data_IF_397570239136
#
_entry.id   IF_397570239136
#
_cell.length_a   1.000
_cell.length_b   1.000
_cell.length_c   1.000
_cell.angle_alpha   90.00
_cell.angle_beta   90.00
_cell.angle_gamma   90.00
#
_symmetry.space_group_name_H-M   'P 1'
#
loop_
_entity.id
_entity.type
_entity.pdbx_description
1 polymer ?
#
# COMPACT_ATOMS: atom_id res chain seq x y z
N UNK A 1 -8.90 -7.14 -22.24
CA UNK A 1 -8.59 -5.89 -23.11
C UNK A 1 -9.57 -5.06 -22.80
N UNK A 2 -8.93 -3.49 -22.97
CA UNK A 2 -9.67 -2.37 -22.69
C UNK A 2 -9.37 -1.27 -23.35
N UNK A 3 -9.90 -0.10 -23.30
CA UNK A 3 -9.78 1.05 -24.21
C UNK A 3 -9.22 2.77 -23.21
N UNK A 4 -8.65 3.35 -23.60
CA UNK A 4 -8.56 4.21 -23.17
C UNK A 4 -9.67 5.62 -23.83
N UNK A 5 -10.99 5.73 -23.41
CA UNK A 5 -11.71 6.93 -23.67
C UNK A 5 -11.49 7.89 -23.70
N UNK A 6 -10.51 8.45 -22.45
CA UNK A 6 -10.08 9.87 -22.37
C UNK A 6 -8.60 10.11 -21.16
N UNK A 7 -8.15 10.75 -21.74
CA UNK A 7 -6.43 11.63 -21.01
C UNK A 7 -7.06 12.46 -20.43
N UNK A 8 -7.03 12.64 -19.38
CA UNK A 8 -7.20 14.12 -18.56
C UNK A 8 -5.62 14.74 -17.58
N UNK A 9 -5.71 15.93 -17.48
CA UNK A 9 -4.69 16.46 -17.18
C UNK A 9 -5.22 17.76 -16.32
N UNK A 10 -4.14 18.13 -14.92
CA UNK A 10 -4.45 19.58 -14.42
C UNK A 10 -3.24 19.94 -14.21
N UNK A 11 -3.32 21.40 -14.63
CA UNK A 11 -1.66 22.12 -13.95
C UNK A 11 -1.51 22.77 -13.30
N UNK A 12 -2.31 22.37 -11.94
CA UNK A 12 -2.55 22.91 -10.66
C UNK A 12 -3.31 21.58 -9.79
N UNK A 13 -2.56 21.47 -8.71
CA UNK A 13 -3.34 20.04 -7.79
C UNK A 13 -4.54 21.14 -7.30
N UNK A 14 -5.39 19.89 -7.03
CA UNK A 14 -6.70 20.77 -6.25
C UNK A 14 -7.99 21.65 -7.66
N UNK A 15 -7.64 21.46 -8.59
CA UNK A 15 -8.24 21.71 -9.47
C UNK A 15 -8.55 20.36 -10.62
N UNK A 16 -10.14 20.56 -11.47
CA UNK A 16 -10.75 19.41 -11.98
C UNK A 16 -9.81 19.40 -12.95
N UNK A 17 -9.21 17.92 -13.80
CA UNK A 17 -8.96 17.51 -14.92
C UNK A 17 -9.57 18.05 -16.42
N UNK A 18 -8.98 18.52 -17.37
CA UNK A 18 -9.34 18.43 -18.40
C UNK A 18 -8.96 17.74 -19.44
N UNK A 19 -9.62 17.06 -20.18
CA UNK A 19 -9.53 16.20 -21.53
C UNK A 19 -8.41 16.32 -22.31
N UNK A 20 -7.47 15.76 -22.93
CA UNK A 20 -6.46 15.66 -23.82
C UNK A 20 -6.33 14.58 -24.41
N UNK A 21 -5.62 15.04 -25.95
CA UNK A 21 -6.22 14.03 -27.24
C UNK A 21 -4.62 13.05 -26.94
N UNK A 22 -3.34 13.42 -26.30
CA UNK A 22 -2.78 12.54 -25.81
C UNK A 22 -1.78 13.22 -24.96
N UNK A 23 -0.90 11.93 -24.28
CA UNK A 23 -0.51 12.96 -22.81
C UNK A 23 1.14 12.06 -22.92
N UNK A 24 2.49 12.03 -22.63
CA UNK A 24 3.34 11.27 -22.36
C UNK A 24 3.85 11.17 -20.84
N UNK A 25 4.13 9.83 -21.12
CA UNK A 25 4.31 8.85 -19.45
C UNK A 25 5.78 9.27 -19.24
N UNK A 26 6.44 9.57 -18.41
CA UNK A 26 8.03 9.21 -17.92
C UNK A 26 7.68 8.39 -16.96
N UNK A 27 8.51 7.33 -16.77
CA UNK A 27 9.04 6.64 -15.77
C UNK A 27 9.51 7.52 -14.64
N UNK A 28 9.21 6.76 -13.34
CA UNK A 28 9.39 7.54 -12.15
C UNK A 28 8.57 8.89 -11.90
N UNK A 29 7.99 9.41 -12.54
CA UNK A 29 7.54 10.65 -13.04
C UNK A 29 6.25 10.54 -12.81
N UNK A 30 5.63 10.02 -14.13
CA UNK A 30 4.07 10.25 -14.51
C UNK A 30 3.79 11.00 -15.74
N UNK A 31 2.30 11.50 -15.74
CA UNK A 31 2.22 12.27 -16.99
C UNK A 31 3.17 13.72 -16.90
N UNK A 32 3.40 13.99 -18.24
CA UNK A 32 4.39 15.34 -18.20
C UNK A 32 3.32 16.41 -18.80
N UNK A 33 3.63 17.08 -17.73
CA UNK A 33 2.35 18.68 -17.57
C UNK A 33 1.21 18.01 -16.55
N UNK A 34 1.39 17.12 -15.96
CA UNK A 34 -0.07 17.07 -14.73
C UNK A 34 0.87 17.43 -13.31
N UNK A 35 -0.12 18.19 -12.59
CA UNK A 35 0.26 18.62 -11.23
C UNK A 35 0.58 17.38 -10.77
N UNK A 36 -0.13 16.19 -11.10
CA UNK A 36 0.23 14.93 -9.64
C UNK A 36 1.61 14.06 -10.15
N UNK A 37 2.53 14.18 -11.24
CA UNK A 37 3.85 13.96 -11.65
C UNK A 37 4.48 13.94 -10.37
N UNK A 38 5.10 13.31 -9.97
CA UNK A 38 6.53 13.26 -9.12
C UNK A 38 6.84 12.04 -8.63
N UNK A 39 7.90 11.92 -7.69
CA UNK A 39 8.59 10.28 -7.58
C UNK A 39 7.85 9.75 -6.43
N UNK A 40 6.66 9.15 -6.95
CA UNK A 40 5.79 8.73 -5.76
C UNK A 40 4.70 7.54 -6.35
N UNK A 41 3.98 6.43 -5.51
CA UNK A 41 3.53 5.49 -6.04
C UNK A 41 2.10 6.09 -7.15
N UNK A 42 1.64 6.84 -6.54
CA UNK A 42 0.65 7.79 -7.36
C UNK A 42 0.64 8.45 -8.60
N UNK A 43 1.58 8.23 -9.07
CA UNK A 43 1.61 8.99 -10.57
C UNK A 43 0.71 9.42 -11.27
N UNK A 44 -0.46 8.27 -11.55
CA UNK A 44 -1.38 8.29 -12.63
C UNK A 44 -2.69 7.57 -12.27
N UNK A 45 -3.64 8.43 -12.31
CA UNK A 45 -4.90 8.11 -11.70
C UNK A 45 -5.46 7.72 -12.64
N UNK A 46 -6.40 6.32 -12.27
CA UNK A 46 -7.15 5.43 -13.57
C UNK A 46 -8.19 5.30 -12.64
N UNK A 47 -9.68 5.59 -13.65
CA UNK A 47 -10.96 4.99 -13.28
C UNK A 47 -11.56 4.34 -14.56
N UNK A 48 -12.98 3.55 -14.26
CA UNK A 48 -13.54 2.60 -14.51
C UNK A 48 -14.60 3.98 -15.35
N UNK A 49 -14.34 3.02 -16.86
CA UNK A 49 -15.83 4.60 -17.45
C UNK A 49 -16.83 3.85 -16.82
N UNK A 50 -17.39 2.30 -16.68
CA UNK A 50 -18.27 1.96 -16.82
C UNK A 50 -18.73 2.10 -14.96
N UNK A 51 -18.21 2.83 -14.21
CA UNK A 51 -17.90 3.61 -13.21
C UNK A 51 -18.22 4.98 -12.99
N UNK A 52 -17.84 5.67 -14.03
CA UNK A 52 -18.16 7.20 -13.89
C UNK A 52 -19.83 7.11 -14.62
N UNK A 53 -20.22 6.12 -15.83
CA UNK A 53 -21.73 5.76 -16.63
C UNK A 53 -22.38 5.66 -15.35
N UNK A 54 -21.86 4.92 -14.40
CA UNK A 54 -22.80 4.21 -13.27
C UNK A 54 -23.25 6.11 -12.04
N UNK A 55 -22.26 6.45 -11.75
CA UNK A 55 -22.29 7.73 -10.92
C UNK A 55 -23.35 8.67 -11.65
N UNK A 56 -23.29 9.10 -13.28
CA UNK A 56 -23.98 10.03 -14.36
C UNK A 56 -25.38 9.75 -14.05
N UNK A 57 -25.50 8.37 -13.61
CA UNK A 57 -27.31 8.44 -13.10
C UNK A 57 -27.69 9.09 -11.52
N UNK A 58 -26.54 9.80 -11.38
CA UNK A 58 -26.87 10.65 -9.64
C UNK A 58 -26.49 11.85 -10.23
N UNK A 59 -25.92 12.30 -11.14
CA UNK A 59 -25.21 13.81 -11.21
C UNK A 59 -23.79 13.49 -12.29
N UNK A 60 -24.49 14.15 -13.62
CA UNK A 60 -23.90 14.44 -14.66
C UNK A 60 -22.31 15.21 -14.50
N UNK A 61 -21.56 14.30 -14.51
CA UNK A 61 -19.90 14.76 -14.81
C UNK A 61 -19.01 14.59 -15.87
N UNK A 62 -18.14 15.23 -16.36
CA UNK A 62 -17.65 15.19 -17.24
C UNK A 62 -16.28 14.29 -16.87
N UNK A 63 -15.42 13.46 -17.79
CA UNK A 63 -14.08 12.89 -17.39
C UNK A 63 -13.23 13.95 -17.08
N UNK A 64 -12.38 13.59 -16.05
CA UNK A 64 -11.57 14.24 -15.13
C UNK A 64 -12.29 14.78 -13.71
N UNK A 65 -13.53 14.57 -13.77
CA UNK A 65 -13.99 15.48 -12.46
C UNK A 65 -13.76 14.88 -11.26
N UNK A 66 -13.13 13.86 -10.99
CA UNK A 66 -12.97 13.14 -9.83
C UNK A 66 -11.20 13.29 -9.88
N UNK A 67 -10.38 13.73 -11.08
CA UNK A 67 -9.33 13.69 -10.80
C UNK A 67 -8.54 12.74 -11.34
N UNK A 68 -9.36 11.64 -11.65
CA UNK A 68 -8.79 10.61 -12.65
C UNK A 68 -7.99 11.29 -14.00
N UNK A 69 -7.01 10.71 -14.53
CA UNK A 69 -6.02 10.76 -15.45
C UNK A 69 -6.37 10.04 -16.70
N UNK A 70 -6.58 9.00 -16.26
CA UNK A 70 -7.11 7.82 -17.41
C UNK A 70 -8.83 7.37 -17.20
N UNK A 71 -8.96 7.69 -18.30
CA UNK A 71 -10.67 7.03 -18.10
C UNK A 71 -10.69 5.52 -18.96
N UNK A 72 -10.60 4.32 -18.53
CA UNK A 72 -10.71 3.02 -18.70
C UNK A 72 -11.79 2.46 -19.41
N UNK A 73 -12.07 2.10 -20.06
CA UNK A 73 -13.28 0.69 -20.39
C UNK A 73 -12.47 -0.54 -20.63
N UNK A 74 -13.75 -1.36 -20.25
CA UNK A 74 -13.30 -2.72 -20.10
C UNK A 74 -12.85 -3.40 -18.96
N UNK A 75 -12.24 -2.57 -18.19
CA UNK A 75 -11.75 -3.39 -16.64
C UNK A 75 -12.74 -2.71 -15.59
N UNK A 76 -13.09 -3.65 -14.53
CA UNK A 76 -13.35 -3.34 -13.45
C UNK A 76 -11.61 -3.15 -12.24
N UNK A 77 -11.01 -1.83 -12.46
CA UNK A 77 -9.68 -1.98 -12.20
C UNK A 77 -9.51 -1.80 -10.90
N UNK A 78 -10.82 -2.15 -9.43
CA UNK A 78 -10.73 -1.69 -8.29
C UNK A 78 -10.72 -3.48 -7.80
N UNK A 79 -11.04 -4.10 -8.49
CA UNK A 79 -11.43 -5.93 -8.14
C UNK A 79 -9.72 -6.54 -8.92
N UNK A 80 -8.95 -5.67 -9.58
CA UNK A 80 -7.49 -6.32 -10.21
C UNK A 80 -6.68 -6.30 -8.77
N UNK A 81 -5.52 -7.10 -8.80
CA UNK A 81 -4.75 -7.35 -7.55
C UNK A 81 -3.35 -6.37 -7.97
N UNK A 82 -3.20 -5.85 -6.60
CA UNK A 82 -1.68 -4.95 -6.51
C UNK A 82 -0.83 -5.66 -6.28
N UNK A 83 0.00 -5.81 -7.29
CA UNK A 83 0.32 -5.15 -8.03
C UNK A 83 -0.46 -5.49 -9.45
N UNK A 84 -0.96 -4.47 -10.25
CA UNK A 84 -1.55 -5.57 -11.92
C UNK A 84 -0.36 -4.38 -12.73
N UNK A 85 -0.12 -5.11 -14.09
CA UNK A 85 0.74 -4.03 -15.00
C UNK A 85 -0.27 -3.98 -16.36
N UNK A 86 -0.16 -2.68 -16.62
CA UNK A 86 -0.45 -2.41 -17.80
C UNK A 86 0.15 -2.01 -18.94
N UNK A 87 -0.57 -2.25 -20.77
CA UNK A 87 0.47 -1.98 -21.70
C UNK A 87 -0.34 -0.93 -22.14
N UNK A 88 -0.21 0.11 -22.94
CA UNK A 88 -1.09 0.90 -23.47
C UNK A 88 0.44 1.53 -24.83
N UNK A 89 0.35 1.30 -25.59
CA UNK A 89 1.30 1.84 -26.78
C UNK A 89 2.54 0.44 -26.13
N UNK A 90 3.84 1.84 -26.15
CA UNK A 90 4.85 1.51 -26.20
C UNK A 90 5.19 1.62 -24.37
N UNK A 91 4.45 2.43 -23.33
CA UNK A 91 4.16 2.46 -21.90
C UNK A 91 3.39 1.25 -21.66
N UNK A 92 3.91 1.28 -20.15
CA UNK A 92 4.27 0.34 -18.92
C UNK A 92 3.74 1.05 -18.06
N UNK A 93 2.60 0.79 -17.20
CA UNK A 93 2.07 1.18 -15.67
C UNK A 93 1.69 -0.16 -15.21
N UNK A 94 2.48 0.34 -13.82
CA UNK A 94 2.30 -0.70 -12.24
C UNK A 94 1.00 0.00 -11.75
N UNK A 95 0.23 -0.66 -10.82
CA UNK A 95 -0.97 -0.47 -10.75
C UNK A 95 -0.28 -0.55 -9.33
N UNK A 96 -0.69 0.43 -8.24
CA UNK A 96 -0.21 0.01 -6.84
C UNK A 96 -0.95 0.65 -5.88
N UNK A 97 -1.88 1.23 -5.83
CA UNK A 97 -3.13 1.38 -4.88
C UNK A 97 -4.41 1.51 -5.24
N UNK A 98 -5.23 0.86 -4.46
CA UNK A 98 -6.83 0.77 -5.18
C UNK A 98 -7.64 1.66 -3.88
N UNK A 99 -8.18 2.60 -4.39
CA UNK A 99 -8.80 4.32 -3.16
C UNK A 99 -7.70 4.52 -2.75
N UNK A 100 -8.06 5.87 -2.15
CA UNK A 100 -7.51 7.04 -1.42
C UNK A 100 -8.33 7.43 -0.65
N UNK A 101 -7.66 7.86 0.30
CA UNK A 101 -8.26 9.01 1.65
C UNK A 101 -8.18 10.78 1.28
N UNK A 102 -9.71 10.68 1.14
CA UNK A 102 -10.16 11.93 0.13
C UNK A 102 -10.15 12.62 2.49
N UNK A 103 -9.20 13.78 2.29
CA UNK A 103 -8.86 14.34 3.19
C UNK A 103 -10.20 16.10 3.35
N UNK A 104 -10.48 16.37 2.84
CA UNK A 104 -11.04 17.80 2.05
C UNK A 104 -12.61 17.14 1.14
N UNK A 105 -13.63 17.64 1.55
CA UNK A 105 -14.40 17.70 0.81
C UNK A 105 -14.25 18.71 -0.74
N UNK A 106 -14.55 18.21 -1.70
CA UNK A 106 -14.34 17.88 -3.23
C UNK A 106 -15.96 18.58 -3.27
N UNK A 107 -16.15 19.31 -4.38
CA UNK A 107 -16.94 20.13 -5.23
C UNK A 107 -17.94 18.75 -5.10
N UNK A 108 -17.89 17.43 -5.81
CA UNK A 108 -18.80 16.66 -6.15
C UNK A 108 -19.06 16.01 -4.85
N UNK A 109 -18.22 15.90 -4.09
CA UNK A 109 -18.87 15.13 -2.64
C UNK A 109 -19.86 16.26 -1.75
N UNK A 110 -19.35 17.14 -1.71
CA UNK A 110 -20.36 18.41 -1.62
C UNK A 110 -21.61 17.96 -2.29
N UNK A 111 -21.68 18.17 -3.19
CA UNK A 111 -23.24 18.20 -4.16
C UNK A 111 -24.13 17.16 -4.30
N UNK A 112 -23.35 15.62 -4.28
CA UNK A 112 -23.82 14.16 -4.37
C UNK A 112 -23.94 13.79 -3.29
N UNK A 113 -23.49 14.12 -1.92
CA UNK A 113 -22.84 13.33 -1.03
C UNK A 113 -21.82 12.09 -1.16
N UNK A 114 -21.62 11.94 -2.11
CA UNK A 114 -20.58 10.22 -2.41
C UNK A 114 -19.58 10.83 -3.15
N UNK A 115 -18.27 10.55 -3.25
CA UNK A 115 -17.20 10.20 -4.64
C UNK A 115 -16.94 8.68 -5.18
N UNK A 116 -16.76 8.34 -6.06
CA UNK A 116 -16.16 7.36 -6.47
C UNK A 116 -14.79 6.80 -6.40
N UNK A 117 -13.63 8.13 -6.41
CA UNK A 117 -12.80 7.44 -6.33
C UNK A 117 -11.90 7.07 -5.33
N UNK A 118 -12.41 7.13 -3.94
CA UNK A 118 -11.99 6.60 -2.47
C UNK A 118 -12.34 4.96 -2.72
N UNK A 119 -13.44 4.49 -3.96
CA UNK A 119 -13.35 3.21 -3.61
C UNK A 119 -12.66 2.46 -5.09
N UNK A 120 -13.46 3.27 -5.97
CA UNK A 120 -13.44 2.84 -7.40
C UNK A 120 -12.13 3.26 -8.02
N UNK A 121 -11.65 4.23 -7.85
CA UNK A 121 -10.07 5.11 -8.62
C UNK A 121 -8.83 3.78 -8.34
N UNK A 122 -8.46 4.04 -8.94
CA UNK A 122 -6.85 3.19 -8.54
C UNK A 122 -5.62 3.99 -9.48
N UNK A 123 -4.40 3.71 -8.67
CA UNK A 123 -2.96 4.30 -8.78
C UNK A 123 -2.27 3.63 -9.20
N UNK A 124 -1.68 3.97 -10.64
CA UNK A 124 0.05 3.31 -10.73
C UNK A 124 0.83 4.53 -11.26
N UNK A 125 2.08 3.83 -11.19
CA UNK A 125 3.20 4.73 -11.38
C UNK A 125 3.52 4.24 -12.64
N UNK A 126 4.67 4.50 -13.47
CA UNK A 126 5.11 4.77 -14.78
C UNK A 126 6.48 3.79 -14.62
N UNK A 127 6.17 2.55 -15.04
CA UNK A 127 7.48 1.70 -15.44
C UNK A 127 8.15 1.77 -16.57
N UNK A 128 7.55 1.84 -17.61
CA UNK A 128 8.09 2.06 -19.23
C UNK A 128 7.12 3.33 -20.18
N UNK A 129 8.24 4.69 -19.55
CA UNK A 129 7.47 5.75 -20.60
C UNK A 129 6.80 5.71 -22.48
N UNK A 130 6.36 6.38 -22.73
CA UNK A 130 5.79 6.39 -23.85
C UNK A 130 4.67 7.04 -24.09
N UNK A 131 4.33 7.91 -25.71
CA UNK A 131 2.82 9.04 -25.60
C UNK A 131 2.06 7.56 -25.86
N UNK A 132 0.91 8.36 -25.15
CA UNK A 132 -0.36 7.90 -25.23
C UNK A 132 -1.59 8.52 -25.42
N UNK A 133 -2.47 7.85 -26.66
CA UNK A 133 -3.55 8.79 -27.18
C UNK A 133 -4.87 8.03 -26.69
N UNK A 134 -6.08 8.78 -26.87
CA UNK A 134 -7.06 8.87 -26.69
C UNK A 134 -7.95 7.60 -27.41
N UNK A 135 -8.15 6.35 -27.05
CA UNK A 135 -8.10 5.54 -28.36
C UNK A 135 -7.53 4.56 -28.32
N UNK A 136 -6.17 4.26 -27.51
CA UNK A 136 -5.38 3.32 -27.36
C UNK A 136 -5.88 2.20 -26.64
N UNK A 137 -5.70 1.11 -27.04
CA UNK A 137 -6.10 -0.18 -26.42
C UNK A 137 -5.04 -0.82 -25.35
N UNK A 138 -5.78 -0.96 -24.22
CA UNK A 138 -5.08 -0.82 -22.65
C UNK A 138 -4.96 -2.54 -22.77
N UNK A 139 -3.84 -3.19 -22.46
CA UNK A 139 -3.62 -4.35 -21.82
C UNK A 139 -3.27 -4.95 -20.60
N UNK A 140 -3.82 -6.01 -20.02
CA UNK A 140 -3.10 -6.41 -18.69
C UNK A 140 -2.28 -7.47 -19.22
N UNK A 141 -1.58 -6.87 -18.40
CA UNK A 141 -0.32 -7.89 -19.07
C UNK A 141 0.00 -8.79 -17.48
N UNK A 142 0.88 -10.35 -17.92
CA UNK A 142 1.23 -11.31 -16.70
C UNK A 142 2.14 -10.86 -15.70
N UNK A 143 1.50 -10.77 -14.55
CA UNK A 143 2.68 -10.51 -13.36
C UNK A 143 3.69 -10.90 -13.42
N UNK A 144 4.89 -10.27 -13.30
CA UNK A 144 5.93 -10.83 -13.30
C UNK A 144 6.28 -11.60 -12.00
N UNK A 145 7.28 -13.15 -12.55
CA UNK A 145 6.99 -14.13 -11.60
C UNK A 145 8.65 -14.11 -10.43
N UNK A 146 9.29 -13.01 -10.76
CA UNK A 146 10.17 -12.57 -10.31
C UNK A 146 10.27 -11.39 -9.25
N UNK A 147 8.67 -10.85 -8.88
CA UNK A 147 8.96 -9.98 -8.60
C UNK A 147 8.91 -9.82 -6.68
N UNK A 148 10.06 -9.32 -6.21
CA UNK A 148 10.06 -9.15 -4.86
C UNK A 148 8.85 -9.20 -3.73
N UNK A 149 8.88 -9.52 -2.67
CA UNK A 149 7.76 -9.69 -1.89
C UNK A 149 7.91 -8.37 -1.14
N UNK A 150 6.65 -7.62 -1.04
CA UNK A 150 6.74 -6.22 -1.01
C UNK A 150 6.36 -6.04 1.01
N UNK A 151 6.81 -5.09 1.85
CA UNK A 151 6.62 -4.98 2.82
C UNK A 151 6.67 -3.56 3.06
N UNK A 152 5.87 -2.84 4.52
CA UNK A 152 5.75 -1.60 4.58
C UNK A 152 6.47 -1.75 6.03
N UNK A 153 6.89 -0.93 6.57
CA UNK A 153 7.23 -0.41 7.93
C UNK A 153 6.73 0.66 8.68
N UNK A 154 6.11 0.34 10.53
CA UNK A 154 5.20 1.59 10.95
C UNK A 154 6.26 1.33 12.16
N UNK A 155 6.74 3.02 12.67
CA UNK A 155 7.33 2.87 14.20
C UNK A 155 6.00 3.93 14.80
N UNK A 156 5.88 3.35 15.71
CA UNK A 156 5.17 4.24 16.77
C UNK A 156 6.04 4.68 17.81
N UNK A 157 6.01 5.98 17.95
CA UNK A 157 6.80 6.71 19.05
C UNK A 157 6.47 7.86 19.19
N UNK A 158 5.75 8.58 19.82
CA UNK A 158 5.36 9.85 20.49
C UNK A 158 6.47 10.77 19.86
N UNK A 159 7.50 10.64 21.05
CA UNK A 159 8.65 11.11 20.99
C UNK A 159 9.39 11.46 19.35
N UNK A 160 9.55 10.38 18.68
CA UNK A 160 9.89 10.09 17.22
C UNK A 160 9.01 11.05 15.93
N UNK A 161 7.65 11.47 16.44
CA UNK A 161 6.52 11.39 15.34
C UNK A 161 6.80 13.08 15.73
N UNK A 162 7.48 13.54 16.74
CA UNK A 162 7.21 15.18 17.48
C UNK A 162 8.74 15.39 17.08
N UNK A 163 9.52 14.78 16.26
CA UNK A 163 10.97 15.25 16.27
C UNK A 163 12.14 15.49 17.87
N UNK A 164 10.98 14.94 18.39
CA UNK A 164 11.77 14.92 19.90
C UNK A 164 13.23 13.48 20.30
N UNK A 165 13.00 12.78 19.39
CA UNK A 165 14.15 11.45 19.31
C UNK A 165 14.03 10.64 17.89
N UNK A 166 15.47 10.69 17.57
CA UNK A 166 15.59 10.27 15.98
C UNK A 166 14.88 8.69 16.45
N UNK A 167 14.69 8.32 15.17
CA UNK A 167 13.77 7.00 15.04
C UNK A 167 15.26 5.83 14.57
N UNK A 168 15.39 5.22 15.06
CA UNK A 168 16.39 3.86 14.99
C UNK A 168 16.13 2.66 15.10
N UNK A 169 14.64 2.52 15.03
CA UNK A 169 14.16 1.07 15.02
C UNK A 169 13.67 0.59 13.45
N UNK A 170 13.17 1.99 12.91
CA UNK A 170 11.96 1.91 11.41
C UNK A 170 13.75 1.83 10.33
N UNK A 171 14.39 2.78 10.36
CA UNK A 171 15.63 2.42 9.46
C UNK A 171 16.28 1.14 9.48
N UNK A 172 16.34 0.80 11.13
CA UNK A 172 17.24 -0.72 11.04
C UNK A 172 16.20 -1.79 10.45
N UNK A 173 14.77 -1.64 10.52
CA UNK A 173 14.03 -2.78 9.82
C UNK A 173 14.05 -2.36 8.16
N UNK A 174 14.10 -1.16 7.63
CA UNK A 174 13.89 -1.11 6.06
C UNK A 174 15.42 -1.78 5.93
N UNK A 175 16.53 -1.35 6.57
CA UNK A 175 17.97 -2.51 5.89
C UNK A 175 17.82 -4.00 6.01
N UNK A 176 17.41 -4.01 6.73
CA UNK A 176 17.49 -6.12 7.31
C UNK A 176 15.99 -6.32 6.30
N UNK A 177 15.17 -5.74 5.54
CA UNK A 177 14.02 -6.25 5.16
C UNK A 177 14.79 -6.17 3.42
N UNK A 178 15.51 -4.88 3.19
CA UNK A 178 16.18 -4.46 1.51
C UNK A 178 17.82 -5.94 2.01
N UNK A 179 18.02 -5.78 2.83
CA UNK A 179 19.52 -6.92 2.49
C UNK A 179 18.59 -8.49 2.43
N UNK A 180 17.41 -8.95 2.86
CA UNK A 180 16.78 -10.19 2.37
C UNK A 180 15.84 -10.32 1.44
N UNK A 181 15.95 -9.08 0.22
CA UNK A 181 15.40 -9.09 -1.19
C UNK A 181 13.65 -8.98 -0.87
N UNK A 182 13.12 -8.13 -0.01
CA UNK A 182 11.92 -7.05 0.22
C UNK A 182 12.18 -5.78 -0.64
N UNK A 183 11.25 -5.47 -1.24
CA UNK A 183 10.89 -4.27 -1.75
C UNK A 183 10.02 -3.36 -0.64
N UNK A 184 10.86 -2.87 0.01
CA UNK A 184 10.23 -1.39 0.91
C UNK A 184 9.30 -0.81 0.50
N UNK A 185 8.08 -0.46 0.56
CA UNK A 185 7.49 0.33 -0.47
C UNK A 185 7.11 1.80 -0.04
N UNK A 186 6.83 1.92 2.02
CA UNK A 186 6.49 2.63 2.66
C UNK A 186 7.17 2.44 4.23
N UNK A 187 8.20 2.85 4.62
CA UNK A 187 8.15 3.50 5.85
C UNK A 187 7.91 4.97 6.56
N UNK A 188 7.04 4.73 7.86
CA UNK A 188 5.77 5.02 8.28
C UNK A 188 6.70 5.71 9.67
N UNK A 189 6.65 7.14 10.42
CA UNK A 189 6.42 7.01 11.74
C UNK A 189 5.44 7.93 12.10
N UNK A 190 4.57 6.92 13.23
CA UNK A 190 3.14 7.75 13.52
C UNK A 190 3.38 7.66 15.31
N UNK A 191 2.46 8.49 15.96
CA UNK A 191 2.37 9.01 17.28
C UNK A 191 1.70 7.66 17.98
N UNK A 192 1.60 7.05 19.06
CA UNK A 192 1.14 6.27 20.12
C UNK A 192 -0.21 6.21 19.80
N UNK A 193 -1.14 6.61 18.75
CA UNK A 193 -2.33 6.85 18.04
C UNK A 193 -3.24 5.75 17.72
N UNK A 194 -3.95 5.07 18.39
CA UNK A 194 -4.58 3.86 17.46
C UNK A 194 -5.82 3.67 16.24
N UNK A 195 -6.31 5.37 15.86
CA UNK A 195 -7.17 5.07 14.96
C UNK A 195 -6.03 5.85 13.82
N UNK A 196 -4.98 6.48 13.94
CA UNK A 196 -3.50 6.53 12.99
C UNK A 196 -3.64 4.94 12.20
N UNK A 197 -3.04 4.45 13.52
CA UNK A 197 -2.34 3.17 13.18
C UNK A 197 -3.16 2.44 12.55
N UNK A 198 -4.56 2.21 12.90
CA UNK A 198 -6.13 1.36 12.73
C UNK A 198 -5.44 1.80 10.98
N UNK A 199 -6.17 2.90 10.40
CA UNK A 199 -5.85 3.53 9.14
C UNK A 199 -4.66 2.97 8.47
N UNK A 200 -3.62 3.24 8.88
CA UNK A 200 -2.30 3.11 8.20
C UNK A 200 -2.45 1.02 8.13
N UNK A 201 -2.44 0.36 8.63
CA UNK A 201 -2.91 -1.08 8.39
C UNK A 201 -3.85 -1.28 7.95
N UNK A 202 -4.90 -1.00 7.86
CA UNK A 202 -5.86 -1.21 6.24
C UNK A 202 -5.56 -0.87 5.20
N UNK A 203 -5.25 0.72 5.58
CA UNK A 203 -4.18 0.92 3.74
C UNK A 203 -3.38 0.50 3.13
N UNK A 204 -2.35 -0.12 4.08
CA UNK A 204 -1.51 -0.64 3.34
C UNK A 204 -2.00 -2.43 2.99
N UNK A 205 -2.75 -3.21 3.89
CA UNK A 205 -3.46 -4.64 3.69
C UNK A 205 -4.15 -4.43 2.63
N UNK A 206 -5.41 -3.81 2.42
CA UNK A 206 -6.45 -3.69 1.68
C UNK A 206 -6.14 -2.81 0.46
N UNK A 207 -6.08 -1.62 0.64
CA UNK A 207 -5.29 -0.68 -0.76
C UNK A 207 -3.84 -0.97 -1.63
N UNK A 208 -2.52 -0.97 -0.80
CA UNK A 208 -1.31 -1.06 -1.20
C UNK A 208 -1.51 -2.47 -1.35
N UNK A 209 -2.03 -3.26 -1.09
CA UNK A 209 -1.76 -5.16 -1.08
C UNK A 209 -0.26 -5.32 -0.60
N UNK A 210 0.22 -4.30 0.45
CA UNK A 210 2.17 -5.38 1.03
C UNK A 210 1.95 -6.55 1.40
N UNK A 211 2.59 -7.53 1.22
CA UNK A 211 2.70 -8.83 1.45
C UNK A 211 3.02 -8.88 2.85
N UNK A 212 3.85 -8.20 3.67
CA UNK A 212 4.08 -7.89 4.59
C UNK A 212 4.18 -6.39 5.50
N UNK A 213 3.60 -6.58 6.57
CA UNK A 213 3.83 -5.21 7.35
C UNK A 213 4.23 -5.18 8.56
N UNK A 214 5.47 -4.61 9.02
CA UNK A 214 6.47 -4.54 10.46
C UNK A 214 6.26 -3.57 10.94
N UNK A 215 5.62 -3.40 12.34
CA UNK A 215 5.35 -2.24 12.94
C UNK A 215 5.94 -2.55 14.43
N UNK A 216 7.14 -1.31 14.92
CA UNK A 216 7.98 -1.50 15.92
C UNK A 216 7.52 -0.27 16.99
N UNK A 217 7.33 -0.42 18.47
CA UNK A 217 7.20 0.23 19.64
C UNK A 217 5.56 0.04 19.94
N UNK A 218 5.11 0.26 20.87
CA UNK A 218 3.68 0.25 21.55
C UNK A 218 3.72 -1.36 21.81
N UNK A 219 4.58 -2.22 22.12
CA UNK A 219 3.92 -3.81 22.50
C UNK A 219 4.55 -4.26 23.94
N UNK A 220 4.93 -3.29 25.04
CA UNK A 220 4.86 -3.53 26.08
C UNK A 220 4.09 -2.62 26.98
N UNK A 221 3.55 -2.61 28.20
CA UNK A 221 3.07 -2.65 29.69
C UNK A 221 2.10 -1.40 30.05
N UNK A 222 3.24 -0.32 29.30
CA UNK A 222 2.30 1.01 29.60
C UNK A 222 1.10 1.36 28.97
N UNK A 223 0.37 2.26 29.46
CA UNK A 223 -1.30 2.43 28.90
C UNK A 223 -1.56 2.58 27.84
N UNK A 224 0.21 3.33 27.55
CA UNK A 224 -0.23 3.78 26.30
C UNK A 224 0.24 2.97 24.86
N UNK A 225 0.75 1.75 25.33
CA UNK A 225 0.95 0.40 24.25
C UNK A 225 -0.24 -0.13 24.09
N UNK A 226 -0.76 0.28 22.69
CA UNK A 226 -1.75 -0.16 22.27
C UNK A 226 -1.57 -0.95 20.72
N UNK A 227 -0.33 -1.15 20.24
CA UNK A 227 -0.45 -1.49 18.85
C UNK A 227 -0.71 -3.26 18.82
N UNK A 228 -0.54 -4.17 19.52
CA UNK A 228 -0.83 -5.24 19.76
C UNK A 228 -2.48 -5.38 19.54
N UNK A 229 -3.13 -4.83 20.19
CA UNK A 229 -4.35 -4.49 20.28
C UNK A 229 -5.42 -4.18 18.93
N UNK A 230 -4.28 -2.56 18.20
CA UNK A 230 -4.78 -2.61 16.89
C UNK A 230 -4.62 -3.66 15.90
N UNK A 231 -3.40 -4.16 15.94
CA UNK A 231 -3.31 -5.23 15.15
C UNK A 231 -3.98 -6.55 15.23
N UNK A 232 -4.62 -6.36 16.25
CA UNK A 232 -5.63 -7.84 16.21
C UNK A 232 -6.95 -7.45 15.84
N UNK A 233 -7.29 -6.04 15.91
CA UNK A 233 -8.71 -5.36 15.82
C UNK A 233 -8.67 -5.31 13.69
N UNK A 234 -7.69 -5.47 13.50
CA UNK A 234 -8.03 -5.64 12.10
C UNK A 234 -7.42 -7.07 11.55
N UNK A 235 -7.49 -7.95 12.28
CA UNK A 235 -7.05 -9.24 11.60
C UNK A 235 -8.27 -10.12 11.54
N UNK A 236 -8.14 -10.85 10.36
CA UNK A 236 -8.91 -12.09 9.47
C UNK A 236 -8.80 -13.29 10.28
N UNK A 237 -7.14 -13.71 10.60
CA UNK A 237 -6.93 -14.71 11.22
C UNK A 237 -5.99 -14.17 12.07
N UNK A 238 -5.42 -15.35 13.11
CA UNK A 238 -4.68 -14.86 14.15
C UNK A 238 -3.39 -15.96 13.71
N UNK A 239 -1.86 -15.20 13.84
CA UNK A 239 -0.83 -16.54 12.96
C UNK A 239 0.55 -16.30 14.72
N UNK A 240 -0.31 -16.83 15.48
CA UNK A 240 0.64 -16.50 17.35
C UNK A 240 1.89 -16.85 16.95
N UNK A 241 1.94 -18.17 16.14
CA UNK A 241 3.38 -18.99 16.26
C UNK A 241 4.90 -17.94 16.08
N UNK A 242 4.30 -16.63 15.58
CA UNK A 242 5.35 -15.64 15.00
C UNK A 242 6.15 -15.08 16.53
N UNK A 243 4.73 -14.29 16.95
CA UNK A 243 4.82 -13.27 18.08
C UNK A 243 5.41 -14.64 18.95
N UNK A 244 5.03 -15.94 19.30
CA UNK A 244 5.38 -17.00 20.53
C UNK A 244 6.88 -17.02 20.01
N UNK A 245 7.43 -17.23 19.03
CA UNK A 245 8.60 -17.83 18.53
C UNK A 245 9.92 -16.38 18.92
N UNK A 246 9.65 -15.46 18.64
CA UNK A 246 9.60 -14.07 19.14
C UNK A 246 9.96 -13.95 20.56
N UNK A 247 9.44 -14.32 21.64
CA UNK A 247 8.97 -13.91 22.92
C UNK A 247 9.80 -15.35 23.72
N UNK A 248 9.83 -16.25 22.55
CA UNK A 248 11.12 -17.62 23.06
C UNK A 248 12.06 -17.26 22.80
N UNK A 249 12.79 -16.73 21.91
CA UNK A 249 13.73 -16.18 21.40
C UNK A 249 14.05 -15.27 22.39
N UNK A 250 13.68 -14.29 22.83
CA UNK A 250 14.00 -13.34 23.69
C UNK A 250 13.92 -13.59 24.87
N UNK A 251 13.61 -14.69 25.34
CA UNK A 251 13.72 -15.79 26.67
C UNK A 251 15.23 -15.72 26.88
N UNK A 252 15.77 -16.52 25.69
CA UNK A 252 17.56 -16.99 25.68
C UNK A 252 18.11 -15.60 26.40
N UNK A 253 17.61 -14.35 25.83
CA UNK A 253 18.33 -13.38 26.27
C UNK A 253 18.64 -12.19 27.35
N UNK A 254 17.16 -13.02 27.57
CA UNK A 254 16.25 -11.35 29.16
C UNK A 254 15.00 -11.95 29.43
N UNK A 255 14.87 -12.14 30.73
CA UNK A 255 13.67 -13.16 31.16
C UNK A 255 12.75 -11.46 31.11
N UNK A 256 12.71 -10.18 30.57
CA UNK A 256 12.05 -9.13 30.21
C UNK A 256 11.36 -9.38 28.96
N UNK A 257 11.90 -10.60 28.10
CA UNK A 257 11.24 -10.89 27.01
C UNK A 257 9.70 -11.63 27.07
N UNK A 258 9.13 -12.05 28.11
CA UNK A 258 8.20 -12.53 28.25
C UNK A 258 6.88 -11.48 28.77
N UNK A 259 7.12 -10.08 29.10
CA UNK A 259 6.88 -8.71 28.79
C UNK A 259 6.60 -8.31 27.45
N UNK A 260 6.71 -8.90 26.39
CA UNK A 260 6.22 -8.75 25.16
C UNK A 260 5.09 -9.11 25.09
N UNK A 261 3.43 -7.97 25.04
CA UNK A 261 2.09 -8.72 24.04
C UNK A 261 2.42 -8.72 22.89
N UNK A 262 3.60 -8.55 22.03
CA UNK A 262 3.58 -8.43 20.43
C UNK A 262 2.26 -9.10 19.75
N UNK A 263 1.82 -9.32 18.90
CA UNK A 263 0.78 -9.75 18.34
C UNK A 263 1.27 -10.17 17.14
N UNK A 264 1.03 -11.40 15.69
CA UNK A 264 1.15 -11.59 14.71
C UNK A 264 -0.41 -12.16 13.88
N UNK A 265 -0.33 -11.54 12.49
CA UNK A 265 -1.92 -11.82 12.01
C UNK A 265 -2.05 -12.01 10.54
N UNK A 266 -2.77 -12.26 10.54
CA UNK A 266 -2.94 -12.08 8.87
C UNK A 266 -4.27 -11.32 8.03
N UNK A 267 -4.19 -10.72 7.45
CA UNK A 267 -5.60 -9.56 6.89
C UNK A 267 -5.36 -9.69 5.29
N UNK A 268 -6.05 -10.67 4.62
CA UNK A 268 -6.36 -10.94 3.34
C UNK A 268 -5.03 -11.85 3.20
N UNK A 269 -4.13 -10.60 1.95
CA UNK A 269 -2.80 -11.61 2.06
C UNK A 269 -1.82 -10.81 2.80
N UNK A 270 -1.65 -10.03 3.09
CA UNK A 270 -0.74 -9.51 4.02
C UNK A 270 -0.46 -9.83 5.40
N UNK A 271 0.96 -10.46 5.79
CA UNK A 271 1.14 -11.02 6.96
C UNK A 271 1.51 -9.50 8.11
N UNK A 272 0.93 -9.14 9.11
CA UNK A 272 1.39 -8.04 10.18
C UNK A 272 2.07 -8.81 11.69
N UNK A 273 3.48 -7.90 11.70
CA UNK A 273 4.16 -8.74 12.91
C UNK A 273 4.32 -7.46 13.56
N UNK A 274 4.13 -6.91 14.89
CA UNK A 274 4.84 -6.32 15.79
C UNK A 274 5.84 -6.87 16.46
N UNK A 275 6.95 -5.67 16.07
CA UNK A 275 8.03 -5.81 16.70
C UNK A 275 8.72 -4.79 18.28
N UNK A 276 9.55 -5.42 19.07
CA UNK A 276 9.93 -4.39 19.91
C UNK A 276 10.41 -3.12 19.59
N UNK A 277 9.88 -2.27 20.07
CA UNK A 277 10.58 -1.10 20.06
C UNK A 277 12.06 -0.42 20.46
N UNK A 278 12.99 -1.09 20.92
CA UNK A 278 14.39 -0.94 21.17
C UNK A 278 15.21 -1.53 19.70
N UNK A 279 15.78 -0.57 19.23
CA UNK A 279 16.72 -1.05 17.72
C UNK A 279 17.84 -3.00 18.28
N UNK A 280 18.10 -3.50 19.18
CA UNK A 280 18.82 -3.92 19.77
C UNK A 280 17.70 -5.30 19.83
N UNK A 281 16.48 -5.15 19.98
CA UNK A 281 15.23 -6.42 20.72
C UNK A 281 14.77 -6.38 19.13
N UNK A 282 14.64 -5.64 18.06
CA UNK A 282 14.47 -5.21 16.80
C UNK A 282 15.34 -6.12 15.90
N UNK A 283 16.46 -6.15 16.36
CA UNK A 283 17.88 -6.62 15.33
C UNK A 283 17.62 -8.19 16.01
N UNK A 284 17.79 -8.58 17.00
CA UNK A 284 17.70 -10.01 17.94
C UNK A 284 16.42 -10.84 16.84
N UNK A 285 15.24 -10.22 17.62
CA UNK A 285 14.18 -10.93 17.02
C UNK A 285 13.83 -10.92 15.63
N UNK A 286 14.26 -9.79 14.54
CA UNK A 286 13.83 -10.14 13.13
C UNK A 286 15.28 -10.84 13.10
N UNK A 287 16.25 -10.81 13.25
CA UNK A 287 17.67 -11.72 12.44
C UNK A 287 16.73 -13.37 12.88
N UNK A 288 16.03 -13.89 13.85
CA UNK A 288 15.19 -14.69 14.13
C UNK A 288 14.19 -15.48 13.27
N UNK A 289 13.32 -14.39 13.18
CA UNK A 289 12.14 -14.41 12.27
C UNK A 289 12.21 -14.98 11.09
N UNK A 290 12.98 -13.65 10.59
CA UNK A 290 12.74 -13.32 8.90
C UNK A 290 13.37 -14.50 8.14
N UNK A 291 14.49 -15.15 8.02
CA UNK A 291 13.86 -16.40 7.36
C UNK A 291 12.98 -17.26 7.12
N UNK A 292 12.25 -17.06 8.26
CA UNK A 292 10.94 -17.97 8.15
C UNK A 292 9.58 -17.61 7.24
N UNK A 293 10.00 -15.97 7.15
CA UNK A 293 8.63 -15.25 6.94
C UNK A 293 8.16 -15.46 5.50
N UNK A 294 9.29 -15.49 4.47
CA UNK A 294 9.06 -15.20 3.44
C UNK A 294 8.35 -16.81 2.39
N UNK A 295 8.59 -17.50 3.40
CA UNK A 295 7.64 -19.03 2.73
C UNK A 295 6.50 -18.64 3.31
N UNK A 296 5.89 -18.19 4.69
CA UNK A 296 4.37 -18.10 5.51
C UNK A 296 4.05 -17.20 4.37
N UNK A 297 4.60 -16.04 3.81
CA UNK A 297 3.95 -14.56 3.23
C UNK A 297 3.59 -15.56 1.90
N UNK A 298 4.41 -16.20 0.98
CA UNK A 298 3.98 -17.18 -0.12
C UNK A 298 3.30 -17.72 0.16
N UNK A 299 2.74 -18.68 1.26
CA UNK A 299 1.59 -19.22 0.87
C UNK A 299 0.48 -18.42 1.25
N UNK A 300 0.37 -17.43 1.70
CA UNK A 300 -0.92 -16.61 2.57
C UNK A 300 -1.23 -15.85 0.48
N UNK A 301 -0.04 -15.75 0.25
CA UNK A 301 -0.30 -15.09 -1.37
C UNK A 301 -0.83 -16.16 -2.01
N UNK A 302 -0.85 -17.15 -2.39
CA UNK A 302 -1.20 -18.42 -2.88
C UNK A 302 -0.06 -18.36 -3.88
N UNK A 303 0.94 -17.76 -3.94
CA UNK A 303 2.06 -18.00 -4.42
C UNK A 303 3.28 -19.35 -4.89
N UNK A 304 3.24 -20.21 -3.36
CA UNK A 304 3.71 -21.59 -3.36
C UNK A 304 2.26 -22.50 -3.35
N UNK A 305 2.83 -23.86 -4.02
CA UNK A 305 2.03 -25.05 -4.32
C UNK A 305 1.89 -25.65 -2.46
N UNK A 306 1.54 -26.60 -2.05
CA UNK A 306 1.39 -27.01 -0.93
C UNK A 306 2.84 -27.68 -0.11
N UNK A 307 2.95 -27.25 1.34
CA UNK A 307 4.00 -27.19 2.03
C UNK A 307 3.97 -29.25 2.23
N UNK A 308 4.58 -30.02 1.62
CA UNK A 308 5.05 -30.89 1.96
C UNK A 308 6.41 -30.95 1.76
N UNK A 309 7.16 -31.36 3.34
CA UNK A 309 8.34 -31.73 3.83
C UNK A 309 8.33 -32.76 3.01
N UNK A 310 9.74 -32.72 2.14
CA UNK A 310 10.58 -33.52 1.53
C UNK A 310 11.74 -34.08 2.93
#
# INVERSE_FOLDING_TARGET
MGKILAICTSPRRGTLKTPVPSAVLTPEWGIVGDAHGGSWHRQVSLLSAEKIEAFRQKLWVDYGAFGENLVVEGFDLATLPVPSFFAIGDAVLEMTQIGKECHSDCAIRRQTGDCIMPREGVFARVVKGGTIHTGDEMKLLPTPADLPLRAAVITLSDKGSHGEREDKSGPLIVEMLTATGYKVEEALLLPDDAAQLKTQLLRLADARQVNLILTTGGTGFAPRDITPEVTLSVAERNAPGIAEAMRYHSLTITPRGMLSRAASVLRAKTLIVNLPGSPKAVKENLEYILPSLAHGIRLAAGLDGECARK
#
